data_IF_346123760206
#
_entry.id   IF_346123760206
#
_cell.length_a   1.000
_cell.length_b   1.000
_cell.length_c   1.000
_cell.angle_alpha   90.00
_cell.angle_beta   90.00
_cell.angle_gamma   90.00
#
_symmetry.space_group_name_H-M   'P 1'
#
loop_
_entity.id
_entity.type
_entity.pdbx_description
1 polymer ?
#
# COMPACT_ATOMS: atom_id res chain seq x y z
N UNK A 1 69.85 37.20 -13.83
CA UNK A 1 70.20 36.47 -13.18
C UNK A 1 69.18 36.65 -11.68
N UNK A 2 68.17 35.65 -11.36
CA UNK A 2 67.98 35.48 -9.96
C UNK A 2 66.57 34.50 -10.71
N UNK A 3 66.29 33.20 -9.88
CA UNK A 3 65.31 32.28 -9.86
C UNK A 3 64.25 32.28 -9.46
N UNK A 4 63.15 31.24 -9.77
CA UNK A 4 62.05 30.88 -9.13
C UNK A 4 60.83 31.84 -8.60
N UNK A 5 59.57 31.43 -8.76
CA UNK A 5 59.07 29.71 -8.05
C UNK A 5 57.30 29.86 -9.05
N UNK A 6 57.27 28.74 -9.62
CA UNK A 6 55.80 28.44 -9.49
C UNK A 6 55.08 28.26 -8.29
N UNK A 7 53.92 29.27 -8.42
CA UNK A 7 53.11 29.49 -7.52
C UNK A 7 51.84 28.58 -7.47
N UNK A 8 51.08 27.42 -7.14
CA UNK A 8 50.24 26.19 -7.49
C UNK A 8 48.55 26.73 -7.09
N UNK A 9 48.54 27.98 -6.98
CA UNK A 9 47.35 28.67 -6.79
C UNK A 9 46.32 29.29 -7.91
N UNK A 10 46.42 28.71 -9.20
CA UNK A 10 45.57 28.54 -10.15
C UNK A 10 44.31 28.48 -10.57
N UNK A 11 44.06 27.28 -9.87
CA UNK A 11 42.88 26.20 -9.98
C UNK A 11 41.90 26.03 -8.90
N UNK A 12 41.44 27.58 -8.14
CA UNK A 12 40.47 27.49 -7.01
C UNK A 12 39.78 28.85 -7.13
N UNK A 13 38.99 29.30 -8.51
CA UNK A 13 38.48 30.50 -8.80
C UNK A 13 37.28 29.87 -9.67
N UNK A 14 36.43 29.04 -9.08
CA UNK A 14 35.08 29.04 -9.74
C UNK A 14 34.39 29.06 -8.68
N UNK A 15 33.07 29.95 -9.15
CA UNK A 15 31.58 30.27 -9.08
C UNK A 15 31.68 30.91 -7.39
N UNK A 16 32.26 31.45 -6.96
CA UNK A 16 31.09 31.72 -5.28
C UNK A 16 29.71 33.06 -6.19
N UNK A 17 28.79 32.69 -6.67
CA UNK A 17 27.61 33.18 -6.63
C UNK A 17 26.69 32.70 -5.47
N UNK A 18 26.89 33.75 -4.13
CA UNK A 18 26.09 33.79 -3.20
C UNK A 18 24.92 33.46 -3.27
N UNK A 19 23.79 32.24 -3.37
CA UNK A 19 22.78 32.09 -3.17
C UNK A 19 22.36 32.40 -1.67
N UNK A 20 21.36 33.13 -1.83
CA UNK A 20 21.20 34.08 0.15
C UNK A 20 20.03 32.44 0.11
N UNK A 21 20.11 31.82 1.22
CA UNK A 21 18.75 30.66 1.14
C UNK A 21 17.77 31.72 1.65
N UNK A 22 17.15 30.77 0.94
CA UNK A 22 15.37 31.25 0.89
C UNK A 22 14.78 31.48 2.32
N UNK A 23 13.90 31.76 2.80
CA UNK A 23 13.36 31.31 4.02
C UNK A 23 12.16 30.36 3.60
N UNK A 24 12.57 28.92 3.94
CA UNK A 24 11.85 28.17 4.30
C UNK A 24 10.95 28.71 4.99
N UNK A 25 9.54 29.08 5.06
CA UNK A 25 8.30 29.16 4.82
C UNK A 25 8.48 27.68 5.30
N UNK A 26 7.60 27.72 6.55
CA UNK A 26 7.19 26.12 6.76
C UNK A 26 5.96 25.90 6.14
N UNK A 27 6.60 24.71 5.17
CA UNK A 27 5.08 23.88 4.38
C UNK A 27 4.00 23.48 5.42
N UNK A 28 2.51 24.06 4.90
CA UNK A 28 1.75 23.70 6.12
C UNK A 28 1.70 22.39 6.08
N UNK A 29 1.84 21.15 7.38
CA UNK A 29 1.76 20.14 7.61
C UNK A 29 0.89 20.00 6.69
N UNK A 30 0.94 18.93 5.82
CA UNK A 30 0.31 18.35 5.43
C UNK A 30 -0.30 17.53 6.34
N UNK A 31 -1.57 17.42 6.88
CA UNK A 31 -2.25 16.77 7.59
C UNK A 31 -2.06 15.42 6.76
N UNK A 32 -1.62 14.60 6.95
CA UNK A 32 -1.49 12.87 6.19
C UNK A 32 -2.64 12.83 7.91
N UNK A 33 -4.04 12.65 7.24
CA UNK A 33 -4.71 11.83 8.37
C UNK A 33 -4.33 10.66 8.67
N UNK A 34 -4.11 10.48 9.50
CA UNK A 34 -2.90 9.07 10.16
C UNK A 34 -3.73 8.21 9.60
N UNK A 35 -2.89 7.14 9.25
CA UNK A 35 -3.29 6.05 8.44
C UNK A 35 -4.00 4.96 9.51
N UNK A 36 -4.19 5.29 10.82
CA UNK A 36 -4.89 4.88 11.72
C UNK A 36 -6.27 5.28 11.62
N UNK A 37 -6.91 6.14 11.49
CA UNK A 37 -7.85 6.76 11.15
C UNK A 37 -8.90 6.14 10.19
N UNK A 38 -8.05 6.07 8.74
CA UNK A 38 -9.08 5.81 7.63
C UNK A 38 -8.88 3.78 7.89
N UNK A 39 -7.75 3.63 8.24
CA UNK A 39 -8.06 1.70 8.73
C UNK A 39 -8.67 1.46 9.87
N UNK A 40 -9.32 2.76 10.87
CA UNK A 40 -10.36 1.84 11.25
C UNK A 40 -11.46 1.87 10.81
N UNK A 41 -11.59 2.99 9.84
CA UNK A 41 -12.66 3.03 8.88
C UNK A 41 -13.35 1.81 8.29
N UNK A 42 -11.96 1.46 7.46
CA UNK A 42 -11.97 0.72 6.63
C UNK A 42 -12.23 -0.66 7.14
N UNK A 43 -11.38 -0.89 8.64
CA UNK A 43 -11.88 -2.48 9.51
C UNK A 43 -13.58 -2.17 9.45
N UNK A 44 -14.24 -1.10 9.88
CA UNK A 44 -15.62 -0.84 10.43
C UNK A 44 -16.19 -1.49 9.45
N UNK A 45 -15.99 -0.70 8.30
CA UNK A 45 -16.57 -1.18 7.02
C UNK A 45 -16.50 -3.09 6.73
N UNK A 46 -15.84 -3.20 6.60
CA UNK A 46 -15.58 -4.67 6.67
C UNK A 46 -16.45 -5.90 7.40
N UNK A 47 -16.19 -5.46 8.78
CA UNK A 47 -17.29 -5.54 9.25
C UNK A 47 -19.00 -5.33 9.43
N UNK A 48 -19.04 -4.63 8.83
CA UNK A 48 -20.56 -4.19 8.76
C UNK A 48 -21.45 -4.73 7.21
N UNK A 49 -19.84 -4.82 6.20
CA UNK A 49 -20.37 -5.43 4.97
C UNK A 49 -20.58 -7.23 5.78
N UNK A 50 -19.51 -7.25 6.28
CA UNK A 50 -19.66 -9.09 6.98
C UNK A 50 -20.83 -9.55 7.29
N UNK A 51 -21.34 -8.51 8.18
CA UNK A 51 -22.70 -8.90 8.77
C UNK A 51 -24.05 -8.72 7.74
N UNK A 52 -23.58 -8.05 7.01
CA UNK A 52 -25.03 -7.50 5.67
C UNK A 52 -24.93 -8.90 4.69
N UNK A 53 -23.86 -9.36 4.60
CA UNK A 53 -23.43 -10.43 3.69
C UNK A 53 -24.29 -11.90 4.27
N UNK A 54 -24.03 -11.99 5.19
CA UNK A 54 -24.42 -13.12 5.99
C UNK A 54 -25.66 -12.76 5.89
N UNK A 55 -26.40 -11.66 6.57
CA UNK A 55 -27.91 -11.17 6.43
C UNK A 55 -28.21 -11.91 4.89
N UNK A 56 -27.97 -11.31 4.04
CA UNK A 56 -28.44 -11.47 2.46
C UNK A 56 -28.53 -13.05 2.17
N UNK A 57 -27.17 -13.69 2.31
CA UNK A 57 -27.30 -15.26 2.29
C UNK A 57 -28.40 -15.60 3.28
N UNK A 58 -28.09 -15.66 4.31
CA UNK A 58 -29.41 -16.30 5.25
C UNK A 58 -31.06 -16.17 4.51
N UNK A 59 -31.43 -14.57 4.09
CA UNK A 59 -32.46 -14.24 3.43
C UNK A 59 -33.05 -15.27 1.97
N UNK A 60 -31.67 -14.95 1.35
CA UNK A 60 -31.97 -15.85 0.17
C UNK A 60 -31.99 -16.85 0.34
N UNK A 61 -31.31 -17.77 1.35
CA UNK A 61 -31.49 -19.30 1.53
C UNK A 61 -32.64 -19.95 2.20
N UNK A 62 -33.12 -18.57 2.69
CA UNK A 62 -34.92 -18.83 3.20
C UNK A 62 -35.59 -18.55 2.36
N UNK A 63 -35.82 -17.83 1.44
CA UNK A 63 -37.07 -17.48 0.26
C UNK A 63 -36.34 -18.74 -0.79
N UNK A 64 -35.47 -19.64 -0.91
CA UNK A 64 -35.05 -20.72 -2.29
C UNK A 64 -35.60 -21.88 -1.19
N UNK A 65 -35.68 -21.88 0.32
CA UNK A 65 -36.17 -22.64 0.96
C UNK A 65 -38.13 -22.48 1.10
N UNK A 66 -38.39 -21.13 0.96
CA UNK A 66 -39.73 -21.27 1.01
C UNK A 66 -40.24 -21.63 -0.31
N UNK A 67 -39.91 -21.35 -1.64
CA UNK A 67 -40.33 -21.58 -2.92
C UNK A 67 -40.18 -23.29 -3.09
N UNK A 68 -38.91 -24.12 -2.78
CA UNK A 68 -39.41 -25.17 -2.75
C UNK A 68 -39.67 -25.84 -2.05
N UNK A 69 -40.64 -26.15 -0.85
CA UNK A 69 -41.00 -26.98 -0.21
C UNK A 69 -43.03 -26.42 -0.94
N UNK A 70 -42.93 -25.26 -1.59
CA UNK A 70 -44.14 -24.63 -2.17
C UNK A 70 -44.06 -25.17 -3.53
N UNK A 71 -43.34 -25.88 -4.14
CA UNK A 71 -42.96 -26.11 -5.43
C UNK A 71 -43.03 -25.55 -6.29
N UNK A 72 -42.56 -24.05 -6.39
CA UNK A 72 -42.84 -22.82 -7.17
C UNK A 72 -41.64 -22.20 -7.27
N UNK A 73 -40.63 -22.16 -7.90
CA UNK A 73 -39.14 -21.75 -8.32
C UNK A 73 -39.33 -20.84 -9.33
N UNK A 74 -39.10 -19.47 -8.69
CA UNK A 74 -38.81 -18.39 -9.90
C UNK A 74 -37.40 -17.68 -9.83
N UNK A 75 -36.81 -18.71 -10.50
CA UNK A 75 -35.36 -18.33 -10.90
C UNK A 75 -34.51 -16.64 -11.46
N UNK A 76 -36.17 -15.87 -11.98
CA UNK A 76 -36.31 -14.86 -12.16
C UNK A 76 -35.92 -13.63 -10.53
N UNK A 77 -36.46 -14.26 -9.94
CA UNK A 77 -36.28 -13.51 -8.19
C UNK A 77 -35.28 -13.92 -7.52
N UNK A 78 -34.97 -15.00 -7.67
CA UNK A 78 -33.33 -15.24 -7.24
C UNK A 78 -32.40 -15.01 -7.76
N UNK A 79 -32.49 -14.91 -9.49
CA UNK A 79 -31.16 -13.84 -10.11
C UNK A 79 -31.40 -12.55 -9.18
N UNK A 80 -32.37 -11.58 -9.14
CA UNK A 80 -32.22 -10.56 -8.48
C UNK A 80 -31.82 -10.19 -7.46
N UNK A 81 -32.20 -11.65 -6.62
CA UNK A 81 -31.68 -11.45 -4.71
C UNK A 81 -30.69 -11.30 -4.85
N UNK A 82 -29.75 -12.04 -5.59
CA UNK A 82 -28.46 -12.93 -5.70
C UNK A 82 -27.21 -11.74 -6.04
N UNK A 83 -28.05 -10.97 -7.17
CA UNK A 83 -26.93 -10.01 -8.25
C UNK A 83 -26.79 -9.17 -6.53
N UNK A 84 -27.90 -8.70 -5.63
CA UNK A 84 -27.75 -7.76 -4.47
C UNK A 84 -26.72 -8.64 -3.17
N UNK A 85 -26.88 -9.82 -3.01
CA UNK A 85 -25.59 -10.25 -2.44
C UNK A 85 -24.18 -9.99 -3.28
N UNK A 86 -24.39 -9.95 -4.31
CA UNK A 86 -23.06 -10.29 -4.84
C UNK A 86 -22.15 -8.59 -5.62
N UNK A 87 -23.29 -7.95 -5.02
CA UNK A 87 -23.03 -6.25 -5.16
C UNK A 87 -22.19 -6.23 -3.48
N UNK A 88 -22.97 -6.64 -2.43
CA UNK A 88 -22.17 -6.72 -1.37
C UNK A 88 -21.12 -7.70 -1.12
N UNK A 89 -20.93 -8.57 -1.38
CA UNK A 89 -20.00 -9.45 -1.82
C UNK A 89 -18.47 -9.08 -2.47
N UNK A 90 -18.86 -8.38 -3.73
CA UNK A 90 -17.55 -7.46 -4.12
C UNK A 90 -17.11 -6.49 -4.13
N UNK A 91 -18.36 -5.71 -2.60
CA UNK A 91 -17.82 -4.31 -1.83
C UNK A 91 -17.07 -4.83 -0.46
N UNK A 92 -17.20 -6.16 0.15
CA UNK A 92 -16.47 -6.58 0.91
C UNK A 92 -14.75 -7.00 0.47
N UNK A 93 -15.15 -7.60 -0.77
CA UNK A 93 -13.68 -8.17 -1.39
C UNK A 93 -12.74 -7.44 -1.67
N UNK A 94 -13.40 -5.99 -2.18
CA UNK A 94 -12.14 -4.75 -2.48
C UNK A 94 -12.13 -3.89 -1.24
N UNK A 95 -12.78 -3.89 0.19
CA UNK A 95 -12.47 -3.01 1.68
C UNK A 95 -11.11 -4.41 1.91
N UNK A 96 -11.22 -5.45 1.78
CA UNK A 96 -10.43 -6.74 2.21
C UNK A 96 -9.21 -6.55 1.51
N UNK A 97 -9.23 -6.23 0.09
CA UNK A 97 -7.97 -6.25 -0.89
C UNK A 97 -7.14 -4.69 -0.37
N UNK A 98 -7.82 -3.78 -0.04
CA UNK A 98 -7.61 -2.39 0.46
C UNK A 98 -7.10 -2.62 1.57
N UNK A 99 -7.21 -3.28 3.06
CA UNK A 99 -6.90 -3.50 4.73
C UNK A 99 -5.51 -4.54 3.67
N UNK A 100 -5.46 -5.44 2.70
CA UNK A 100 -4.03 -6.06 2.93
C UNK A 100 -3.16 -5.67 2.68
N UNK A 101 -3.81 -4.64 1.20
CA UNK A 101 -2.84 -3.87 0.78
C UNK A 101 -2.06 -2.70 1.81
N UNK A 102 -2.80 -2.12 2.39
CA UNK A 102 -2.29 -1.52 3.78
C UNK A 102 -1.49 -2.01 4.93
N UNK A 103 -1.33 -3.42 4.92
CA UNK A 103 -1.19 -4.16 6.08
C UNK A 103 0.19 -4.59 5.67
N UNK A 104 0.06 -4.44 3.27
CA UNK A 104 1.81 -4.89 3.27
C UNK A 104 1.90 -3.93 2.34
N UNK A 105 1.80 -2.53 2.91
CA UNK A 105 2.50 -1.31 1.92
C UNK A 105 3.87 -1.18 2.68
N UNK A 106 4.30 -1.02 3.81
CA UNK A 106 5.78 -1.41 4.14
C UNK A 106 5.95 -2.69 4.59
N UNK A 107 6.91 -3.38 4.07
CA UNK A 107 7.40 -4.34 4.00
C UNK A 107 8.27 -4.38 5.26
N UNK A 108 9.21 -3.19 5.89
CA UNK A 108 9.92 -2.96 6.61
C UNK A 108 10.58 -1.37 6.22
N UNK A 109 11.78 -1.49 7.19
CA UNK A 109 12.83 -0.26 7.32
C UNK A 109 13.94 -0.80 6.81
N UNK A 110 15.07 0.13 6.07
CA UNK A 110 16.01 -0.58 6.03
C UNK A 110 17.05 -0.38 7.09
N UNK A 111 17.99 -1.54 7.04
CA UNK A 111 18.81 -1.77 8.06
C UNK A 111 19.75 -0.71 8.26
N UNK A 112 20.01 -0.24 6.82
CA UNK A 112 21.12 1.07 7.26
C UNK A 112 20.84 2.38 7.42
N UNK A 113 19.63 2.60 6.86
CA UNK A 113 19.08 3.73 7.29
C UNK A 113 17.99 4.38 7.21
N UNK A 114 16.99 3.09 7.98
CA UNK A 114 15.66 3.23 8.55
C UNK A 114 14.46 3.96 7.47
N UNK A 115 15.13 3.93 6.31
CA UNK A 115 14.14 4.35 5.52
C UNK A 115 12.59 2.98 5.25
N UNK A 116 11.97 3.82 5.52
CA UNK A 116 10.70 2.36 4.80
C UNK A 116 10.69 2.11 3.30
N UNK A 117 10.38 0.58 3.11
CA UNK A 117 10.45 0.32 1.77
C UNK A 117 8.95 -0.75 1.68
N UNK A 118 8.65 -0.81 0.49
CA UNK A 118 7.65 -1.78 0.39
C UNK A 118 8.27 -3.26 0.52
N UNK A 119 7.26 -4.20 -0.09
CA UNK A 119 7.50 -5.43 -0.25
C UNK A 119 8.14 -6.25 -1.02
N UNK A 120 8.27 -5.71 -2.40
CA UNK A 120 9.23 -6.01 -3.33
C UNK A 120 10.06 -5.10 -3.52
N UNK A 121 10.67 -4.22 -2.78
CA UNK A 121 12.27 -3.36 -3.26
C UNK A 121 13.08 -4.62 -2.37
N UNK A 122 13.96 -4.36 -3.42
CA UNK A 122 15.26 -5.22 -3.55
C UNK A 122 16.62 -4.43 -2.79
N UNK A 123 16.50 -2.75 -2.97
CA UNK A 123 17.25 -1.89 -2.86
C UNK A 123 16.92 -0.71 -2.03
N UNK A 124 17.46 -0.14 -1.20
CA UNK A 124 16.75 1.14 -0.36
C UNK A 124 16.71 2.17 -1.22
N UNK A 125 15.74 3.22 -1.63
CA UNK A 125 15.92 4.41 -2.20
C UNK A 125 16.46 5.37 -1.94
N UNK A 126 17.00 5.34 -0.40
CA UNK A 126 17.20 7.21 0.01
C UNK A 126 18.66 6.22 0.65
N UNK A 127 19.63 5.33 0.62
CA UNK A 127 20.27 4.58 0.77
C UNK A 127 20.90 3.63 -0.14
N UNK A 128 20.50 3.15 -1.00
CA UNK A 128 20.69 2.02 -1.88
C UNK A 128 21.47 0.65 -1.22
N UNK A 129 21.35 0.63 -0.38
CA UNK A 129 21.46 -0.73 0.49
C UNK A 129 19.98 -2.08 0.03
N UNK A 130 20.97 -3.42 0.06
CA UNK A 130 20.66 -4.49 -0.62
C UNK A 130 19.46 -4.67 0.81
N UNK A 131 18.11 -4.67 0.59
CA UNK A 131 16.89 -5.00 1.61
C UNK A 131 16.55 -6.58 1.49
N UNK A 132 16.94 -7.49 0.81
CA UNK A 132 16.64 -9.11 0.78
C UNK A 132 17.83 -9.81 0.86
N UNK A 133 18.19 -10.62 1.38
CA UNK A 133 19.17 -11.70 1.66
C UNK A 133 19.02 -12.46 0.17
N UNK A 134 20.27 -11.80 -0.60
CA UNK A 134 20.23 -12.24 -2.32
C UNK A 134 20.56 -13.90 -2.13
N UNK A 135 20.11 -14.54 -2.36
CA UNK A 135 19.60 -16.27 -2.72
C UNK A 135 20.71 -16.55 -3.89
N UNK A 136 21.14 -16.77 -3.59
CA UNK A 136 21.86 -16.80 -5.24
C UNK A 136 21.03 -18.45 -6.18
N UNK A 137 21.28 -18.04 -7.45
CA UNK A 137 20.50 -19.09 -8.24
C UNK A 137 21.26 -20.69 -7.91
N UNK A 138 22.11 -20.61 -7.63
CA UNK A 138 23.00 -21.65 -7.51
C UNK A 138 22.35 -22.21 -5.86
N UNK A 139 22.19 -21.72 -5.47
CA UNK A 139 21.45 -22.03 -3.83
C UNK A 139 20.03 -22.85 -4.50
N UNK A 140 19.53 -22.80 -4.90
CA UNK A 140 17.92 -22.88 -5.06
C UNK A 140 17.58 -24.33 -6.32
N UNK A 141 18.98 -24.28 -7.30
CA UNK A 141 19.20 -25.58 -8.35
C UNK A 141 19.98 -26.91 -7.69
N UNK A 142 20.11 -26.11 -6.34
CA UNK A 142 20.51 -27.72 -5.42
C UNK A 142 19.69 -28.56 -4.46
N UNK A 143 18.72 -27.62 -4.39
CA UNK A 143 17.51 -28.38 -3.58
C UNK A 143 16.18 -28.92 -4.20
#
# INVERSE_FOLDING_TARGET
>A
MIKRTLDARRLRRAHAHGLAPAPTAPLPPVLAAAPDDRSVDLRRRREQLTAQVAELQWDLGGLVYEMAVRNRIRTDVLVRRAAALQEAESELGEVERILRMEETGAAGSCLVCRAPHSGGAVFCWQCGAGLLEQVSSDAIAAS
#
